data_IF_340540485471
#
_entry.id   IF_340540485471
#
_cell.length_a   1.000
_cell.length_b   1.000
_cell.length_c   1.000
_cell.angle_alpha   90.00
_cell.angle_beta   90.00
_cell.angle_gamma   90.00
#
_symmetry.space_group_name_H-M   'P 1'
#
loop_
_entity.id
_entity.type
_entity.pdbx_description
1 polymer ?
#
# COMPACT_ATOMS: atom_id res chain seq x y z
N UNK A 1 8.15 6.69 -14.90
CA UNK A 1 8.36 7.43 -13.34
C UNK A 1 7.75 6.17 -12.36
N UNK A 2 8.51 6.28 -11.49
CA UNK A 2 7.99 5.17 -10.66
C UNK A 2 6.61 5.32 -9.87
N UNK A 3 6.17 4.15 -9.33
CA UNK A 3 4.84 3.77 -8.62
C UNK A 3 4.75 5.15 -7.22
N UNK A 4 5.86 5.51 -6.50
CA UNK A 4 5.76 6.27 -5.25
C UNK A 4 5.63 7.67 -6.05
N UNK A 5 6.31 8.15 -6.92
CA UNK A 5 6.49 9.51 -7.60
C UNK A 5 5.14 9.69 -8.36
N UNK A 6 4.37 8.72 -9.20
CA UNK A 6 3.18 8.87 -9.68
C UNK A 6 2.05 8.76 -8.31
N UNK A 7 1.68 8.31 -7.60
CA UNK A 7 0.79 8.40 -6.41
C UNK A 7 1.02 9.49 -6.10
N UNK A 8 2.08 9.91 -5.79
CA UNK A 8 2.29 11.61 -4.78
C UNK A 8 1.71 12.43 -5.88
N UNK A 9 2.17 12.28 -7.31
CA UNK A 9 1.75 13.65 -8.34
C UNK A 9 0.24 13.37 -8.80
N UNK A 10 -0.24 11.59 -8.53
CA UNK A 10 -1.91 11.97 -8.70
C UNK A 10 -2.63 12.75 -7.29
N UNK A 11 -2.01 12.28 -6.38
CA UNK A 11 -2.70 12.50 -5.36
C UNK A 11 -2.72 13.51 -4.05
N UNK A 12 -1.48 14.55 -4.81
CA UNK A 12 -0.72 15.87 -4.60
C UNK A 12 -1.62 16.84 -4.55
N UNK A 13 -2.01 17.97 -3.96
CA UNK A 13 -2.47 18.93 -3.75
C UNK A 13 -4.22 18.17 -3.79
N UNK A 14 -4.75 17.24 -3.86
CA UNK A 14 -6.12 17.14 -3.04
C UNK A 14 -5.99 16.12 -1.52
N UNK A 15 -4.98 15.45 -1.72
CA UNK A 15 -4.87 14.84 -0.10
C UNK A 15 -3.71 15.46 0.72
N UNK A 16 -3.87 15.52 1.95
CA UNK A 16 -2.64 15.65 2.92
C UNK A 16 -1.55 14.46 3.35
N UNK A 17 -1.08 14.16 2.63
CA UNK A 17 -0.10 12.79 2.67
C UNK A 17 0.81 12.60 3.55
N UNK A 18 0.73 11.63 4.19
CA UNK A 18 1.40 11.11 5.73
C UNK A 18 3.12 11.15 4.94
N UNK A 19 4.23 11.34 5.78
CA UNK A 19 5.33 10.50 5.25
C UNK A 19 5.53 9.14 5.00
N UNK A 20 5.83 8.44 4.28
CA UNK A 20 6.10 7.51 3.34
C UNK A 20 7.00 5.89 4.80
N UNK A 21 6.44 5.42 4.92
CA UNK A 21 7.13 4.37 6.02
C UNK A 21 7.82 3.15 5.07
N UNK A 22 8.72 2.92 5.27
CA UNK A 22 9.28 2.19 4.56
C UNK A 22 9.61 0.83 5.29
N UNK A 23 9.27 -0.59 5.52
CA UNK A 23 8.99 -1.63 6.49
C UNK A 23 10.07 -2.87 5.64
N UNK A 24 10.70 -3.58 5.78
CA UNK A 24 11.42 -4.54 6.05
C UNK A 24 10.61 -5.70 6.07
N UNK A 25 10.81 -7.15 5.28
CA UNK A 25 10.25 -8.19 6.00
C UNK A 25 8.72 -7.98 6.21
N UNK A 26 7.80 -7.00 5.93
CA UNK A 26 6.40 -6.89 5.97
C UNK A 26 5.36 -7.65 5.75
N UNK A 27 4.08 -7.61 6.12
CA UNK A 27 2.69 -8.62 5.66
C UNK A 27 1.81 -7.15 5.53
N UNK A 28 0.83 -7.22 4.56
CA UNK A 28 0.03 -6.57 4.87
C UNK A 28 -0.71 -6.01 5.82
N UNK A 29 -0.98 -6.71 7.35
CA UNK A 29 -2.02 -6.30 8.08
C UNK A 29 -0.83 -5.11 8.68
N UNK A 30 0.56 -4.86 8.87
CA UNK A 30 1.31 -4.36 9.20
C UNK A 30 0.90 -2.77 9.17
N UNK A 31 -0.03 -2.75 7.76
CA UNK A 31 -0.47 -1.50 7.31
C UNK A 31 -1.28 -0.98 8.43
N UNK A 32 -2.31 -1.89 9.43
CA UNK A 32 -3.02 -1.19 10.07
C UNK A 32 -2.59 -0.70 11.34
N UNK A 33 -1.80 -0.95 11.78
CA UNK A 33 -0.71 -0.72 12.94
C UNK A 33 -0.14 0.68 12.55
N UNK A 34 0.52 0.82 11.58
CA UNK A 34 1.11 1.53 11.33
C UNK A 34 0.37 3.01 10.30
N UNK A 35 -0.75 2.25 10.19
CA UNK A 35 -2.38 3.51 10.30
C UNK A 35 -2.83 4.18 11.04
N UNK A 36 -3.20 3.35 12.24
CA UNK A 36 -3.26 3.85 13.28
C UNK A 36 -2.17 4.64 14.37
N UNK A 37 -0.99 4.26 14.22
CA UNK A 37 0.08 4.95 14.64
C UNK A 37 -0.21 6.47 14.33
N UNK A 38 0.11 6.49 12.95
CA UNK A 38 -0.19 8.17 12.57
C UNK A 38 -1.64 8.68 12.36
N UNK A 39 -2.54 7.98 12.99
CA UNK A 39 -3.83 8.40 12.42
C UNK A 39 -4.27 9.08 11.31
N UNK A 40 -4.07 8.03 10.08
CA UNK A 40 -4.44 7.91 9.03
C UNK A 40 -5.86 7.60 8.78
N UNK A 41 -6.08 8.33 7.61
CA UNK A 41 -7.88 8.21 7.49
C UNK A 41 -8.40 6.64 6.20
N UNK A 42 -6.70 6.89 5.38
CA UNK A 42 -6.81 5.70 4.43
C UNK A 42 -5.65 5.44 4.36
N UNK A 43 -4.69 4.08 4.21
CA UNK A 43 -3.22 3.84 3.88
C UNK A 43 -3.42 2.58 2.94
N UNK A 44 -2.70 3.13 2.14
CA UNK A 44 -1.85 2.49 0.51
C UNK A 44 -0.72 1.41 1.05
N UNK A 45 -0.79 0.15 1.29
CA UNK A 45 0.23 -0.80 1.44
C UNK A 45 0.91 -0.81 0.00
N UNK A 46 1.88 -0.57 -0.37
CA UNK A 46 2.34 -0.87 -1.47
C UNK A 46 3.55 -1.85 -1.30
N UNK A 47 2.96 -3.14 -1.48
CA UNK A 47 4.06 -4.52 -1.12
C UNK A 47 4.51 -5.51 -2.56
N UNK A 48 5.52 -6.21 -1.93
CA UNK A 48 6.04 -7.01 -3.46
C UNK A 48 5.28 -8.00 -3.33
N UNK A 49 4.70 -8.65 -4.43
CA UNK A 49 3.87 -9.98 -4.66
C UNK A 49 5.09 -11.29 -4.54
N UNK A 50 4.98 -12.64 -4.20
CA UNK A 50 5.24 -13.50 -4.51
C UNK A 50 5.30 -13.57 -6.13
N UNK A 51 7.20 -13.87 -6.35
CA UNK A 51 7.61 -13.93 -7.83
C UNK A 51 6.84 -15.23 -8.44
N UNK A 52 6.20 -14.84 -9.60
CA UNK A 52 5.63 -15.67 -10.48
C UNK A 52 6.84 -16.18 -11.37
N UNK A 53 6.50 -17.38 -12.33
CA UNK A 53 7.01 -18.05 -13.42
C UNK A 53 7.93 -17.21 -14.22
N UNK A 54 7.39 -15.78 -14.55
CA UNK A 54 7.76 -15.11 -15.86
C UNK A 54 7.84 -13.61 -15.09
N UNK A 55 6.90 -13.18 -14.48
CA UNK A 55 7.92 -11.63 -13.59
C UNK A 55 8.02 -11.77 -12.45
N UNK A 56 8.86 -11.52 -12.17
CA UNK A 56 9.72 -11.17 -10.07
C UNK A 56 9.31 -9.71 -9.97
N UNK A 57 8.85 -9.00 -10.80
CA UNK A 57 9.02 -7.31 -10.06
C UNK A 57 7.73 -6.72 -9.85
N UNK A 58 6.52 -7.89 -9.56
CA UNK A 58 4.91 -7.41 -9.33
C UNK A 58 4.80 -6.95 -8.28
N UNK A 59 4.09 -5.68 -8.05
CA UNK A 59 3.61 -4.82 -7.40
C UNK A 59 2.52 -5.03 -7.08
N UNK A 60 1.68 -5.29 -5.71
CA UNK A 60 0.02 -5.20 -5.30
C UNK A 60 -0.05 -3.95 -4.43
N UNK A 61 -1.08 -3.30 -4.18
CA UNK A 61 -1.41 -2.33 -3.33
C UNK A 61 -3.31 -2.68 -2.88
N UNK A 62 -2.74 -2.67 -1.27
CA UNK A 62 -3.83 -3.08 -0.57
C UNK A 62 -4.08 -1.58 0.36
N UNK A 63 -5.48 -1.09 0.06
CA UNK A 63 -5.89 0.08 0.58
C UNK A 63 -6.91 -0.25 1.75
N UNK A 64 -6.19 0.17 3.21
CA UNK A 64 -7.53 0.05 4.00
C UNK A 64 -8.01 1.93 4.50
N UNK A 65 -9.19 1.61 4.66
CA UNK A 65 -9.82 3.02 5.14
C UNK A 65 -10.09 2.58 6.50
N UNK A 66 -10.09 3.66 7.17
CA UNK A 66 -9.95 3.49 8.87
C UNK A 66 -8.94 2.49 9.36
N UNK A 67 -7.77 2.23 9.36
CA UNK A 67 -7.17 1.03 9.54
C UNK A 67 -7.21 1.48 10.83
N UNK A 68 -7.00 0.13 11.64
CA UNK A 68 -6.99 -0.24 12.86
C UNK A 68 -6.26 -1.86 12.99
N UNK A 69 -5.23 -2.08 13.84
CA UNK A 69 -5.42 -3.79 14.43
C UNK A 69 -7.04 -4.76 14.77
N UNK A 70 -6.73 -5.55 13.81
CA UNK A 70 -7.83 -6.43 14.23
C UNK A 70 -8.38 -6.85 12.76
N UNK A 71 -8.06 -5.78 11.30
CA UNK A 71 -8.68 -5.82 10.16
C UNK A 71 -8.96 -6.65 9.51
N UNK A 72 -9.40 -7.62 8.56
CA UNK A 72 -9.31 -9.22 7.96
C UNK A 72 -9.08 -8.46 6.62
N UNK A 73 -8.68 -9.34 5.56
CA UNK A 73 -8.57 -9.03 3.94
C UNK A 73 -9.73 -8.50 3.87
N UNK A 74 -11.12 -8.90 3.76
CA UNK A 74 -12.02 -8.14 3.37
C UNK A 74 -12.46 -7.25 3.66
N UNK A 75 -11.83 -6.35 4.89
CA UNK A 75 -11.60 -5.00 4.98
C UNK A 75 -10.96 -4.19 4.16
N UNK A 76 -10.38 -4.67 3.13
CA UNK A 76 -8.94 -4.40 2.04
C UNK A 76 -9.88 -4.24 0.77
N UNK A 77 -9.73 -3.22 -0.23
CA UNK A 77 -9.25 -3.24 -1.47
C UNK A 77 -7.60 -3.45 -2.20
N UNK A 78 -7.68 -4.45 -3.18
CA UNK A 78 -6.72 -5.12 -3.51
C UNK A 78 -6.62 -4.55 -4.84
N UNK A 79 -5.95 -4.19 -5.72
CA UNK A 79 -4.99 -3.98 -6.76
C UNK A 79 -3.57 -4.82 -7.10
N UNK A 80 -4.23 -5.77 -7.64
CA UNK A 80 -2.45 -6.80 -7.92
C UNK A 80 -1.71 -6.63 -9.49
N UNK A 81 -0.86 -7.20 -9.72
CA UNK A 81 -0.22 -7.38 -11.09
C UNK A 81 0.38 -5.93 -11.18
N UNK A 82 0.83 -5.15 -10.66
CA UNK A 82 0.96 -3.97 -10.75
C UNK A 82 2.67 -3.88 -11.57
N UNK A 83 2.93 -4.45 -12.55
CA UNK A 83 4.26 -4.26 -12.83
C UNK A 83 4.35 -3.48 -14.89
N UNK A 84 5.53 -3.08 -15.08
CA UNK A 84 5.54 -2.91 -16.92
C UNK A 84 5.35 -3.94 -17.69
N UNK A 85 3.98 -3.81 -18.74
CA UNK A 85 3.56 -4.90 -19.84
C UNK A 85 4.91 -5.50 -20.30
#
# INVERSE_FOLDING_TARGET
TGLLVALIEEFGGRYRLAPPVIATEARVALGDHIGAALGVTTLLMVIGERPGLSVADSLGIYLTHLPRPGRTDADRNCISNIHPP
#
